data_IF_886826016403
#
_entry.id   IF_886826016403
#
_cell.length_a   1.000
_cell.length_b   1.000
_cell.length_c   1.000
_cell.angle_alpha   90.00
_cell.angle_beta   90.00
_cell.angle_gamma   90.00
#
_symmetry.space_group_name_H-M   'P 1'
#
loop_
_entity.id
_entity.type
_entity.pdbx_description
1 polymer ?
2 non-polymer ?
3 non-polymer ?
4 water ?
#
# COMPACT_ATOMS: atom_id res chain seq x y z
N UNK A 3 4.27 -32.96 9.13
CA UNK A 3 3.82 -32.71 7.77
C UNK A 3 4.29 -31.34 7.27
N UNK A 4 3.93 -30.98 6.04
CA UNK A 4 4.43 -29.77 5.40
C UNK A 4 3.29 -29.09 4.66
N UNK A 5 3.13 -27.78 4.90
CA UNK A 5 2.18 -26.94 4.17
C UNK A 5 2.98 -25.90 3.40
N UNK A 6 2.67 -25.75 2.11
CA UNK A 6 3.35 -24.76 1.30
C UNK A 6 2.85 -23.36 1.65
N UNK A 7 3.74 -22.37 1.63
CA UNK A 7 3.32 -20.98 1.90
C UNK A 7 2.03 -20.64 1.17
N UNK A 8 1.21 -19.80 1.81
CA UNK A 8 -0.14 -19.51 1.35
C UNK A 8 -0.27 -18.00 1.10
N UNK A 9 -0.79 -17.63 -0.07
CA UNK A 9 -0.96 -16.22 -0.46
C UNK A 9 -2.43 -15.84 -0.36
N UNK A 10 -2.74 -14.89 0.51
CA UNK A 10 -4.10 -14.39 0.71
C UNK A 10 -4.16 -12.89 0.39
N UNK A 11 -4.91 -12.46 -0.61
CA UNK A 11 -5.09 -11.01 -0.82
C UNK A 11 -5.74 -10.35 0.39
N UNK A 12 -5.10 -9.29 0.90
CA UNK A 12 -5.66 -8.51 2.00
C UNK A 12 -7.10 -8.10 1.67
N UNK A 13 -7.76 -7.52 2.67
CA UNK A 13 -9.09 -6.92 2.53
C UNK A 13 -10.10 -7.85 1.86
N UNK A 14 -9.92 -9.17 1.94
CA UNK A 14 -10.92 -10.09 1.44
C UNK A 14 -12.20 -10.03 2.25
N UNK A 15 -13.23 -10.70 1.76
CA UNK A 15 -14.47 -10.78 2.54
C UNK A 15 -15.09 -12.17 2.44
N UNK A 16 -14.28 -13.19 2.67
CA UNK A 16 -14.76 -14.52 2.94
C UNK A 16 -15.59 -15.13 1.84
N UNK A 17 -16.73 -15.74 2.19
CA UNK A 17 -17.25 -15.77 3.56
C UNK A 17 -16.30 -16.40 4.58
N UNK A 18 -16.31 -15.85 5.82
CA UNK A 18 -15.50 -16.27 6.95
C UNK A 18 -16.32 -17.10 7.92
N UNK A 19 -15.68 -18.05 8.61
CA UNK A 19 -14.25 -18.37 8.42
C UNK A 19 -13.98 -19.02 7.05
N UNK A 20 -12.84 -18.71 6.46
CA UNK A 20 -12.44 -19.26 5.17
C UNK A 20 -11.43 -20.38 5.37
N UNK A 21 -11.64 -21.51 4.68
CA UNK A 21 -10.72 -22.62 4.75
C UNK A 21 -9.52 -22.35 3.84
N UNK A 22 -8.32 -22.26 4.43
CA UNK A 22 -7.10 -21.97 3.68
C UNK A 22 -6.34 -23.23 3.29
N UNK A 23 -6.25 -24.19 4.20
CA UNK A 23 -5.51 -25.42 3.96
C UNK A 23 -5.78 -26.39 5.09
N UNK A 24 -5.51 -27.66 4.83
CA UNK A 24 -5.82 -28.72 5.78
C UNK A 24 -4.54 -29.37 6.25
N UNK A 25 -4.32 -29.34 7.57
CA UNK A 25 -3.20 -30.05 8.16
C UNK A 25 -3.58 -31.51 8.33
N UNK A 26 -2.61 -32.40 8.15
CA UNK A 26 -2.86 -33.82 8.25
C UNK A 26 -1.71 -34.50 8.96
N UNK A 27 -2.01 -35.27 10.00
CA UNK A 27 -1.02 -36.13 10.61
C UNK A 27 -1.15 -37.53 10.03
N UNK A 28 -0.01 -38.14 9.70
CA UNK A 28 -0.06 -39.49 9.16
C UNK A 28 -0.61 -40.47 10.19
N UNK A 29 -0.44 -40.17 11.48
CA UNK A 29 -0.70 -41.12 12.56
C UNK A 29 -2.16 -41.16 13.00
N UNK A 30 -3.09 -40.56 12.24
CA UNK A 30 -4.52 -40.72 12.59
C UNK A 30 -5.03 -42.16 12.31
N UNK A 31 -4.11 -43.09 12.06
CA UNK A 31 -4.46 -44.50 11.89
C UNK A 31 -4.36 -45.29 13.18
N UNK A 32 -3.56 -44.82 14.15
CA UNK A 32 -3.45 -45.45 15.45
C UNK A 32 -4.27 -44.75 16.53
N UNK A 33 -4.82 -43.59 16.24
CA UNK A 33 -5.57 -42.86 17.27
C UNK A 33 -6.29 -41.69 16.62
N UNK A 34 -7.17 -41.08 17.39
CA UNK A 34 -7.68 -39.76 17.05
C UNK A 34 -6.61 -38.73 17.35
N UNK A 35 -6.53 -37.69 16.52
CA UNK A 35 -5.53 -36.65 16.69
C UNK A 35 -6.25 -35.33 16.86
N UNK A 36 -5.82 -34.56 17.85
CA UNK A 36 -6.38 -33.24 18.14
C UNK A 36 -5.40 -32.17 17.63
N UNK A 37 -5.87 -31.32 16.73
CA UNK A 37 -5.01 -30.31 16.14
C UNK A 37 -5.14 -28.99 16.90
N UNK A 38 -4.10 -28.15 16.72
CA UNK A 38 -3.96 -26.89 17.44
C UNK A 38 -2.99 -26.01 16.63
N UNK A 39 -3.03 -24.71 16.89
CA UNK A 39 -2.19 -23.76 16.15
C UNK A 39 -1.62 -22.73 17.11
N UNK A 40 -0.40 -22.25 16.82
CA UNK A 40 0.27 -21.31 17.71
C UNK A 40 1.09 -20.30 16.91
N UNK A 41 1.18 -19.09 17.44
CA UNK A 41 1.98 -18.04 16.84
C UNK A 41 1.29 -16.70 16.77
N UNK A 42 2.03 -15.68 16.33
CA UNK A 42 1.43 -14.37 16.06
C UNK A 42 0.30 -14.50 15.05
N UNK A 43 -0.90 -14.06 15.44
CA UNK A 43 -2.11 -14.27 14.67
C UNK A 43 -3.02 -15.34 15.22
N UNK A 44 -2.48 -16.32 15.95
CA UNK A 44 -3.30 -17.37 16.53
C UNK A 44 -3.48 -17.16 18.03
N UNK A 45 -2.46 -17.52 18.82
CA UNK A 45 -2.58 -17.46 20.28
C UNK A 45 -1.80 -16.31 20.90
N UNK A 46 -1.13 -15.48 20.12
CA UNK A 46 -0.52 -14.25 20.61
C UNK A 46 -0.95 -13.09 19.74
N UNK A 47 -0.88 -11.87 20.25
CA UNK A 47 -1.43 -10.71 19.53
C UNK A 47 -0.85 -10.60 18.13
N UNK A 48 -1.69 -10.40 17.10
CA UNK A 48 -3.15 -10.30 17.23
C UNK A 48 -3.84 -11.67 17.24
N UNK A 49 -4.50 -12.00 18.35
CA UNK A 49 -5.07 -13.33 18.52
C UNK A 49 -6.32 -13.51 17.64
N UNK A 50 -6.63 -14.78 17.36
CA UNK A 50 -7.87 -15.13 16.69
C UNK A 50 -7.91 -14.93 15.20
N UNK A 51 -6.90 -14.31 14.60
CA UNK A 51 -6.91 -14.12 13.15
C UNK A 51 -6.94 -15.45 12.42
N UNK A 52 -6.14 -16.42 12.87
CA UNK A 52 -6.15 -17.76 12.32
C UNK A 52 -6.50 -18.79 13.38
N UNK A 53 -6.89 -19.96 12.91
CA UNK A 53 -7.41 -21.02 13.77
C UNK A 53 -7.46 -22.31 12.96
N UNK A 54 -7.41 -23.43 13.67
CA UNK A 54 -7.48 -24.74 13.06
C UNK A 54 -8.56 -25.55 13.75
N UNK A 55 -9.31 -26.32 12.96
CA UNK A 55 -10.39 -27.14 13.50
C UNK A 55 -9.80 -28.35 14.24
N UNK A 56 -10.20 -28.52 15.50
CA UNK A 56 -9.61 -29.54 16.36
C UNK A 56 -9.58 -30.90 15.68
N UNK A 57 -10.73 -31.36 15.17
CA UNK A 57 -10.86 -32.72 14.66
C UNK A 57 -10.36 -32.83 13.21
N UNK A 58 -10.78 -31.90 12.34
CA UNK A 58 -10.47 -32.03 10.92
C UNK A 58 -9.04 -31.60 10.57
N UNK A 59 -8.50 -30.62 11.30
CA UNK A 59 -7.23 -30.04 10.92
C UNK A 59 -7.34 -28.92 9.91
N UNK A 60 -8.55 -28.45 9.62
CA UNK A 60 -8.73 -27.41 8.62
C UNK A 60 -8.19 -26.09 9.14
N UNK A 61 -7.27 -25.49 8.38
CA UNK A 61 -6.71 -24.19 8.73
C UNK A 61 -7.70 -23.09 8.38
N UNK A 62 -7.97 -22.21 9.33
CA UNK A 62 -9.06 -21.25 9.24
C UNK A 62 -8.55 -19.82 9.28
N UNK A 63 -9.16 -18.96 8.47
CA UNK A 63 -8.99 -17.51 8.56
C UNK A 63 -10.33 -16.89 8.92
N UNK A 64 -10.35 -16.11 10.01
CA UNK A 64 -11.60 -15.68 10.62
C UNK A 64 -11.98 -14.24 10.32
N UNK A 65 -11.18 -13.50 9.56
CA UNK A 65 -11.45 -12.09 9.30
C UNK A 65 -10.58 -11.64 8.13
N UNK A 66 -10.99 -10.59 7.43
CA UNK A 66 -10.16 -10.07 6.33
C UNK A 66 -8.80 -9.58 6.85
N UNK A 67 -7.78 -9.80 6.02
CA UNK A 67 -6.43 -9.37 6.32
C UNK A 67 -6.21 -7.95 5.86
N UNK A 68 -5.23 -7.29 6.46
CA UNK A 68 -4.83 -5.92 6.11
C UNK A 68 -3.33 -5.95 5.86
N UNK A 69 -2.93 -6.11 4.61
CA UNK A 69 -1.52 -6.26 4.29
C UNK A 69 -0.67 -5.13 4.85
N UNK A 70 -1.23 -3.92 4.91
CA UNK A 70 -0.47 -2.78 5.41
C UNK A 70 -0.26 -2.84 6.92
N UNK A 71 -0.94 -3.74 7.63
CA UNK A 71 -0.69 -3.91 9.05
C UNK A 71 0.27 -5.06 9.35
N UNK A 72 -0.01 -6.26 8.84
CA UNK A 72 0.87 -7.41 8.94
C UNK A 72 0.90 -8.11 7.58
N UNK A 73 2.05 -8.10 6.93
CA UNK A 73 2.18 -8.65 5.59
C UNK A 73 2.44 -10.16 5.56
N UNK A 74 2.87 -10.74 6.68
CA UNK A 74 3.24 -12.16 6.67
C UNK A 74 3.12 -12.73 8.07
N UNK A 75 2.57 -13.93 8.15
CA UNK A 75 2.48 -14.68 9.40
C UNK A 75 3.29 -15.95 9.27
N UNK A 76 3.87 -16.38 10.38
CA UNK A 76 4.55 -17.68 10.45
C UNK A 76 3.96 -18.40 11.65
N UNK A 77 2.98 -19.25 11.38
CA UNK A 77 2.25 -20.01 12.39
C UNK A 77 2.87 -21.40 12.56
N UNK A 78 2.44 -22.11 13.59
CA UNK A 78 2.97 -23.44 13.87
C UNK A 78 1.84 -24.37 14.25
N UNK A 79 1.69 -25.45 13.50
CA UNK A 79 0.67 -26.45 13.77
C UNK A 79 1.20 -27.57 14.63
N UNK A 80 0.30 -28.22 15.35
CA UNK A 80 0.67 -29.27 16.29
C UNK A 80 -0.40 -30.33 16.33
N UNK A 81 0.03 -31.59 16.34
CA UNK A 81 -0.85 -32.75 16.43
C UNK A 81 -0.65 -33.40 17.80
N UNK A 82 -1.75 -33.62 18.51
CA UNK A 82 -1.74 -34.23 19.83
C UNK A 82 -2.67 -35.43 19.80
N UNK A 83 -2.14 -36.60 20.16
CA UNK A 83 -2.98 -37.77 20.29
C UNK A 83 -4.03 -37.54 21.38
N UNK A 84 -5.03 -38.43 21.40
CA UNK A 84 -6.06 -38.34 22.44
C UNK A 84 -5.53 -38.70 23.82
N UNK A 85 -4.51 -39.55 23.91
CA UNK A 85 -3.92 -39.81 25.23
C UNK A 85 -2.98 -38.72 25.68
N UNK A 86 -2.79 -37.66 24.89
CA UNK A 86 -2.04 -36.50 25.31
C UNK A 86 -0.64 -36.38 24.74
N UNK A 87 -0.13 -37.41 24.05
CA UNK A 87 1.22 -37.33 23.52
C UNK A 87 1.25 -36.58 22.18
N UNK A 88 2.24 -35.70 22.05
CA UNK A 88 2.51 -35.04 20.77
C UNK A 88 3.00 -36.08 19.76
N UNK A 89 2.37 -36.12 18.59
CA UNK A 89 2.60 -37.19 17.63
C UNK A 89 3.43 -36.76 16.42
N UNK A 90 3.52 -35.47 16.13
CA UNK A 90 4.24 -34.99 14.95
C UNK A 90 5.21 -33.89 15.34
N UNK A 91 6.09 -33.57 14.40
CA UNK A 91 6.94 -32.39 14.53
C UNK A 91 6.10 -31.14 14.32
N UNK A 92 6.35 -30.06 15.06
CA UNK A 92 5.61 -28.81 14.84
C UNK A 92 5.82 -28.30 13.43
N UNK A 93 4.72 -28.17 12.69
CA UNK A 93 4.76 -27.83 11.28
C UNK A 93 4.57 -26.32 11.10
N UNK A 94 5.51 -25.69 10.40
CA UNK A 94 5.45 -24.26 10.14
C UNK A 94 4.43 -23.96 9.05
N UNK A 95 3.66 -22.90 9.26
CA UNK A 95 2.66 -22.45 8.30
C UNK A 95 2.97 -21.01 7.95
N UNK A 96 3.33 -20.78 6.68
CA UNK A 96 3.66 -19.45 6.18
C UNK A 96 2.44 -18.85 5.51
N UNK A 97 2.04 -17.66 5.95
CA UNK A 97 0.98 -16.88 5.29
C UNK A 97 1.60 -15.57 4.79
N UNK A 98 1.52 -15.35 3.48
CA UNK A 98 1.94 -14.10 2.84
C UNK A 98 0.69 -13.30 2.49
N UNK A 99 0.68 -12.01 2.82
CA UNK A 99 -0.47 -11.15 2.55
C UNK A 99 -0.19 -10.33 1.28
N UNK A 100 -1.02 -10.53 0.26
CA UNK A 100 -0.86 -9.83 -1.01
C UNK A 100 -1.73 -8.57 -1.08
N UNK A 101 -1.23 -7.60 -1.82
CA UNK A 101 -1.72 -6.22 -1.79
C UNK A 101 -2.93 -6.03 -2.70
N UNK A 102 -3.91 -5.29 -2.19
CA UNK A 102 -4.90 -4.59 -2.99
C UNK A 102 -4.61 -3.10 -2.92
N UNK A 103 -5.22 -2.34 -3.83
CA UNK A 103 -4.97 -0.90 -3.89
C UNK A 103 -5.99 -0.18 -3.00
N UNK A 104 -5.68 -0.13 -1.70
CA UNK A 104 -6.61 0.43 -0.72
C UNK A 104 -6.06 1.68 -0.03
N UNK A 105 -5.08 2.35 -0.60
CA UNK A 105 -4.54 3.58 -0.04
C UNK A 105 -4.49 4.69 -1.09
N UNK A 106 -4.82 5.89 -0.67
CA UNK A 106 -4.72 7.08 -1.48
C UNK A 106 -3.33 7.70 -1.32
N UNK A 107 -2.60 7.95 -2.40
CA UNK A 107 -1.28 8.59 -2.29
C UNK A 107 -1.37 9.89 -1.51
N UNK A 108 -0.31 10.20 -0.76
CA UNK A 108 -0.27 11.43 0.02
C UNK A 108 1.00 12.21 -0.28
N UNK A 109 0.85 13.52 -0.48
CA UNK A 109 2.01 14.39 -0.64
C UNK A 109 2.77 14.48 0.68
N UNK A 110 4.09 14.57 0.56
CA UNK A 110 4.94 14.66 1.75
C UNK A 110 4.75 15.98 2.49
N UNK A 111 4.16 16.98 1.83
CA UNK A 111 3.89 18.29 2.40
C UNK A 111 2.52 18.76 1.92
N UNK A 112 1.88 19.62 2.73
CA UNK A 112 0.64 20.24 2.27
C UNK A 112 0.91 21.40 1.29
N UNK A 113 2.01 22.12 1.44
CA UNK A 113 2.34 23.21 0.53
C UNK A 113 3.84 23.19 0.23
N UNK A 114 4.18 22.94 -1.03
CA UNK A 114 5.54 23.07 -1.53
C UNK A 114 5.79 24.47 -2.08
N UNK A 115 6.97 25.02 -1.84
CA UNK A 115 7.33 26.35 -2.28
C UNK A 115 8.55 26.31 -3.21
N UNK A 116 8.61 27.27 -4.14
CA UNK A 116 9.75 27.39 -5.04
C UNK A 116 9.79 28.73 -5.74
N UNK A 117 10.99 29.08 -6.23
CA UNK A 117 11.26 30.37 -6.85
C UNK A 117 11.92 30.19 -8.20
N UNK A 118 11.80 31.21 -9.05
CA UNK A 118 12.48 31.25 -10.34
C UNK A 118 12.71 32.70 -10.73
N UNK A 119 13.84 32.95 -11.40
CA UNK A 119 14.13 34.27 -11.92
C UNK A 119 13.10 34.65 -12.96
N UNK A 120 12.55 35.87 -12.85
CA UNK A 120 11.54 36.34 -13.79
C UNK A 120 11.87 35.98 -15.24
N UNK A 121 13.16 35.97 -15.59
CA UNK A 121 13.60 35.84 -16.96
C UNK A 121 13.93 34.45 -17.48
N UNK A 122 13.83 33.41 -16.65
CA UNK A 122 14.17 32.06 -17.12
C UNK A 122 13.35 31.71 -18.37
N UNK A 123 13.87 30.74 -19.13
CA UNK A 123 13.27 30.31 -20.40
C UNK A 123 12.25 29.21 -20.18
N UNK A 124 11.34 29.00 -21.14
CA UNK A 124 10.48 27.82 -21.06
C UNK A 124 11.34 26.56 -21.08
N UNK A 125 10.89 25.55 -20.35
CA UNK A 125 11.68 24.36 -20.10
C UNK A 125 12.40 24.36 -18.76
N UNK A 126 12.42 25.51 -18.08
CA UNK A 126 13.12 25.61 -16.81
C UNK A 126 12.36 24.90 -15.71
N UNK A 127 13.09 24.14 -14.88
CA UNK A 127 12.53 23.45 -13.72
C UNK A 127 12.46 24.39 -12.52
N UNK A 128 11.35 24.34 -11.81
CA UNK A 128 11.13 25.13 -10.60
C UNK A 128 11.33 24.31 -9.34
N UNK A 129 10.62 23.20 -9.22
CA UNK A 129 10.61 22.43 -7.98
C UNK A 129 10.25 20.97 -8.28
N UNK A 130 10.45 20.12 -7.28
CA UNK A 130 10.06 18.72 -7.37
C UNK A 130 9.21 18.36 -6.16
N UNK A 131 7.96 18.02 -6.43
CA UNK A 131 6.99 17.55 -5.46
C UNK A 131 7.07 16.03 -5.38
N UNK A 132 6.62 15.46 -4.25
CA UNK A 132 6.60 14.02 -4.11
C UNK A 132 5.35 13.57 -3.38
N UNK A 133 4.82 12.42 -3.78
CA UNK A 133 3.72 11.76 -3.10
C UNK A 133 4.11 10.32 -2.82
N UNK A 134 3.66 9.79 -1.69
CA UNK A 134 4.00 8.43 -1.28
C UNK A 134 2.74 7.59 -1.14
N UNK A 135 2.76 6.39 -1.71
CA UNK A 135 1.65 5.45 -1.66
C UNK A 135 2.09 4.21 -0.91
N UNK A 136 1.36 3.87 0.17
CA UNK A 136 1.70 2.74 1.01
C UNK A 136 1.46 1.40 0.32
N UNK A 137 0.67 1.39 -0.74
CA UNK A 137 0.40 0.17 -1.48
C UNK A 137 1.65 -0.30 -2.22
N UNK A 138 1.54 -1.49 -2.79
CA UNK A 138 2.68 -2.11 -3.46
C UNK A 138 2.94 -1.39 -4.78
N UNK A 139 4.22 -1.12 -5.06
CA UNK A 139 4.64 -0.53 -6.33
C UNK A 139 5.58 -1.44 -7.09
N UNK A 140 5.76 -2.68 -6.62
CA UNK A 140 6.73 -3.62 -7.20
C UNK A 140 6.08 -4.43 -8.31
N UNK A 141 5.05 -5.20 -7.97
CA UNK A 141 4.38 -6.06 -8.92
C UNK A 141 3.13 -5.42 -9.50
N UNK A 142 2.63 -4.34 -8.90
CA UNK A 142 1.47 -3.60 -9.38
C UNK A 142 1.75 -2.11 -9.27
N UNK A 143 0.86 -1.33 -9.85
CA UNK A 143 0.91 0.12 -9.77
C UNK A 143 0.02 0.68 -8.66
N UNK A 144 -0.48 -0.16 -7.75
CA UNK A 144 -1.37 0.34 -6.70
C UNK A 144 -0.72 1.47 -5.91
N UNK A 145 0.62 1.49 -5.85
CA UNK A 145 1.34 2.53 -5.16
C UNK A 145 2.26 3.33 -6.07
N UNK A 146 2.01 3.29 -7.37
CA UNK A 146 2.72 4.14 -8.32
C UNK A 146 1.97 5.45 -8.47
N UNK A 147 2.71 6.56 -8.54
CA UNK A 147 2.09 7.88 -8.56
C UNK A 147 2.23 8.48 -9.95
N UNK A 148 1.12 9.00 -10.47
CA UNK A 148 1.11 9.95 -11.56
C UNK A 148 0.85 11.34 -10.99
N UNK A 149 1.64 12.31 -11.45
CA UNK A 149 1.46 13.70 -11.07
C UNK A 149 0.75 14.47 -12.19
N UNK A 150 -0.10 15.41 -11.76
CA UNK A 150 -0.85 16.30 -12.64
C UNK A 150 -0.90 17.67 -11.98
N UNK A 151 -1.22 18.69 -12.76
CA UNK A 151 -1.56 19.99 -12.21
C UNK A 151 -3.07 20.07 -12.16
N UNK A 152 -3.61 20.39 -10.99
CA UNK A 152 -5.05 20.59 -10.87
C UNK A 152 -5.48 21.89 -11.53
N UNK A 153 -5.03 23.00 -10.97
CA UNK A 153 -5.43 24.34 -11.39
C UNK A 153 -4.28 25.29 -11.13
N UNK A 154 -4.30 26.45 -11.81
CA UNK A 154 -3.34 27.54 -11.67
C UNK A 154 -4.07 28.82 -11.29
N UNK A 155 -3.58 29.52 -10.26
CA UNK A 155 -4.13 30.87 -9.95
C UNK A 155 -3.01 31.80 -9.53
N UNK A 156 -3.00 33.07 -9.99
CA UNK A 156 -3.98 33.65 -10.93
C UNK A 156 -3.75 33.13 -12.34
N UNK A 157 -4.45 33.69 -13.33
CA UNK A 157 -4.32 33.22 -14.71
C UNK A 157 -3.83 34.32 -15.65
N UNK A 158 -2.97 35.24 -15.16
CA UNK A 158 -2.25 36.17 -16.04
C UNK A 158 -0.79 35.75 -16.12
N UNK A 159 -0.15 35.90 -17.28
CA UNK A 159 -0.73 36.46 -18.51
C UNK A 159 -1.65 35.47 -19.22
N UNK A 160 -1.75 34.25 -18.68
CA UNK A 160 -2.76 33.28 -19.09
C UNK A 160 -2.69 32.06 -18.19
N UNK A 161 -3.48 31.03 -18.51
CA UNK A 161 -3.57 29.82 -17.70
C UNK A 161 -2.61 28.76 -18.22
N UNK A 162 -2.36 27.75 -17.37
CA UNK A 162 -1.54 26.60 -17.73
C UNK A 162 -0.14 27.05 -18.14
N UNK A 163 0.46 27.91 -17.33
CA UNK A 163 1.83 28.32 -17.58
C UNK A 163 2.84 27.34 -16.99
N UNK A 164 2.36 26.30 -16.31
CA UNK A 164 3.24 25.33 -15.68
C UNK A 164 2.78 23.92 -16.04
N UNK A 165 3.74 23.02 -16.19
CA UNK A 165 3.46 21.61 -16.36
C UNK A 165 4.24 20.86 -15.30
N UNK A 166 3.83 19.63 -15.03
CA UNK A 166 4.51 18.79 -14.05
C UNK A 166 4.91 17.49 -14.74
N UNK A 167 6.10 16.99 -14.43
CA UNK A 167 6.56 15.74 -14.98
C UNK A 167 5.73 14.60 -14.38
N UNK A 168 5.21 13.72 -15.24
CA UNK A 168 4.20 12.76 -14.82
C UNK A 168 4.72 11.81 -13.75
N UNK A 169 5.96 11.35 -13.89
CA UNK A 169 6.55 10.42 -12.93
C UNK A 169 7.38 11.09 -11.86
N UNK A 170 8.19 12.12 -12.19
CA UNK A 170 9.10 12.66 -11.19
C UNK A 170 8.47 13.71 -10.29
N UNK A 171 7.39 14.36 -10.74
CA UNK A 171 6.83 15.44 -9.97
C UNK A 171 7.58 16.76 -10.08
N UNK A 172 8.44 16.90 -11.09
CA UNK A 172 9.14 18.17 -11.30
C UNK A 172 8.21 19.14 -12.05
N UNK A 173 7.97 20.30 -11.45
CA UNK A 173 7.16 21.35 -12.04
C UNK A 173 8.07 22.27 -12.85
N UNK A 174 7.66 22.60 -14.07
CA UNK A 174 8.49 23.41 -14.95
C UNK A 174 7.67 24.54 -15.57
N UNK A 175 8.39 25.59 -15.99
CA UNK A 175 7.77 26.72 -16.68
C UNK A 175 7.71 26.39 -18.17
N UNK A 176 6.53 26.55 -18.75
CA UNK A 176 6.27 26.13 -20.12
C UNK A 176 5.99 27.29 -21.05
N UNK A 177 5.77 28.49 -20.50
CA UNK A 177 5.42 29.65 -21.31
C UNK A 177 6.26 30.84 -20.88
N UNK A 178 6.29 31.83 -21.77
CA UNK A 178 6.93 33.10 -21.51
C UNK A 178 5.97 34.03 -20.77
N UNK A 179 6.46 35.19 -20.39
CA UNK A 179 5.60 36.21 -19.83
C UNK A 179 5.62 36.38 -18.32
N UNK A 180 6.41 35.59 -17.61
CA UNK A 180 6.51 35.82 -16.17
C UNK A 180 6.98 37.25 -15.89
N UNK A 181 6.56 37.77 -14.74
CA UNK A 181 6.83 39.16 -14.38
C UNK A 181 6.40 39.41 -12.94
N UNK A 182 7.36 39.70 -12.06
CA UNK A 182 7.02 39.89 -10.65
C UNK A 182 6.11 41.10 -10.47
N UNK A 183 6.41 42.20 -11.16
CA UNK A 183 5.58 43.38 -11.00
C UNK A 183 4.13 43.12 -11.42
N UNK A 184 3.89 42.15 -12.32
CA UNK A 184 2.53 41.85 -12.74
C UNK A 184 1.89 40.75 -11.90
N UNK A 185 2.60 39.65 -11.65
CA UNK A 185 2.14 38.62 -10.71
C UNK A 185 3.34 38.04 -9.99
N UNK A 186 3.57 38.40 -8.72
CA UNK A 186 4.75 37.87 -8.01
C UNK A 186 4.66 36.39 -7.69
N UNK A 187 3.45 35.86 -7.53
CA UNK A 187 3.25 34.55 -6.93
C UNK A 187 2.12 33.81 -7.64
N UNK A 188 2.37 32.56 -8.00
CA UNK A 188 1.35 31.67 -8.54
C UNK A 188 1.10 30.53 -7.57
N UNK A 189 -0.17 30.22 -7.34
CA UNK A 189 -0.57 29.13 -6.44
C UNK A 189 -1.14 28.00 -7.29
N UNK A 190 -0.35 26.95 -7.47
CA UNK A 190 -0.80 25.75 -8.17
C UNK A 190 -1.43 24.77 -7.19
N UNK A 191 -2.50 24.12 -7.64
CA UNK A 191 -2.99 22.91 -6.99
C UNK A 191 -2.41 21.72 -7.74
N UNK A 192 -1.75 20.81 -7.01
CA UNK A 192 -1.10 19.65 -7.61
C UNK A 192 -1.85 18.40 -7.22
N UNK A 193 -1.78 17.39 -8.10
CA UNK A 193 -2.50 16.15 -7.90
C UNK A 193 -1.56 14.96 -7.97
N UNK A 194 -1.94 13.89 -7.27
CA UNK A 194 -1.19 12.64 -7.27
C UNK A 194 -2.19 11.49 -7.32
N UNK A 195 -2.04 10.63 -8.33
CA UNK A 195 -3.01 9.61 -8.69
C UNK A 195 -2.30 8.26 -8.73
N UNK A 196 -2.78 7.29 -7.96
CA UNK A 196 -2.10 6.00 -7.98
C UNK A 196 -2.59 5.19 -9.18
N UNK A 197 -2.18 3.93 -9.26
CA UNK A 197 -2.43 3.18 -10.49
C UNK A 197 -1.93 3.96 -11.70
N UNK A 198 -0.87 4.73 -11.50
CA UNK A 198 -0.27 5.53 -12.56
C UNK A 198 -1.33 6.37 -13.27
N UNK A 199 -2.13 7.10 -12.47
CA UNK A 199 -3.14 8.00 -12.97
C UNK A 199 -4.54 7.44 -13.07
N UNK A 200 -4.75 6.15 -12.73
CA UNK A 200 -6.04 5.51 -12.94
C UNK A 200 -6.88 5.40 -11.68
N UNK A 201 -6.29 5.57 -10.50
CA UNK A 201 -6.97 5.30 -9.25
C UNK A 201 -7.27 6.56 -8.46
N UNK A 202 -7.08 6.47 -7.14
CA UNK A 202 -7.34 7.58 -6.25
C UNK A 202 -6.40 8.75 -6.55
N UNK A 203 -6.85 9.95 -6.19
CA UNK A 203 -6.13 11.18 -6.48
C UNK A 203 -6.19 12.08 -5.26
N UNK A 204 -5.04 12.60 -4.85
CA UNK A 204 -4.99 13.54 -3.73
C UNK A 204 -4.39 14.84 -4.24
N UNK A 205 -4.56 15.91 -3.45
CA UNK A 205 -4.10 17.23 -3.87
C UNK A 205 -3.17 17.85 -2.83
N UNK A 206 -2.31 18.74 -3.34
CA UNK A 206 -1.48 19.61 -2.50
C UNK A 206 -1.39 20.96 -3.21
N UNK A 207 -0.62 21.87 -2.62
CA UNK A 207 -0.42 23.20 -3.19
C UNK A 207 1.03 23.36 -3.59
N UNK A 208 1.28 24.03 -4.71
CA UNK A 208 2.62 24.46 -5.08
C UNK A 208 2.59 25.96 -5.28
N UNK A 209 3.32 26.68 -4.44
CA UNK A 209 3.43 28.13 -4.54
C UNK A 209 4.73 28.43 -5.27
N UNK A 210 4.62 29.01 -6.46
CA UNK A 210 5.78 29.42 -7.24
C UNK A 210 5.92 30.92 -7.11
N UNK A 211 7.04 31.36 -6.52
CA UNK A 211 7.33 32.77 -6.34
C UNK A 211 8.24 33.26 -7.47
N UNK A 212 7.93 34.44 -7.99
CA UNK A 212 8.64 34.99 -9.14
C UNK A 212 9.68 35.98 -8.64
N UNK A 213 10.94 35.73 -8.99
CA UNK A 213 12.04 36.56 -8.49
C UNK A 213 12.40 37.61 -9.53
N UNK A 214 12.30 38.87 -9.14
CA UNK A 214 12.72 39.97 -9.97
C UNK A 214 14.14 39.74 -10.47
#
# INVERSE_FOLDING_TARGET
>A
RDWVVAPISVPENGKGPFPQRLNQLKSNKDRDTKIFYSITGPGADSPPEGVFAVEKETGWLLLNKPLDREEIAKYELFGHAVSENGASVEDPMNISIIVTDQNDHKPKFTQDTFRGSVLEGVLPGTSVMQVTATDEDDAIYTYNGVVAYSIHSQEPKDPHDLMFTIHRSTGTISVISSGLDREKVPEYTLTIQATDMDGDGSTTTAVAVVEILD
#
